data_IF_482028134377
#
_entry.id   IF_482028134377
#
_cell.length_a   1.000
_cell.length_b   1.000
_cell.length_c   1.000
_cell.angle_alpha   90.00
_cell.angle_beta   90.00
_cell.angle_gamma   90.00
#
_symmetry.space_group_name_H-M   'P 1'
#
loop_
_entity.id
_entity.type
_entity.pdbx_description
1 polymer ?
#
# COMPACT_ATOMS: atom_id res chain seq x y z
N UNK A 1 8.15 -23.25 -22.87
CA UNK A 1 7.85 -22.55 -21.38
C UNK A 1 8.09 -23.50 -20.92
N UNK A 2 9.23 -22.89 -19.61
CA UNK A 2 9.76 -23.55 -18.54
C UNK A 2 8.79 -23.74 -17.53
N UNK A 3 9.33 -25.03 -16.85
CA UNK A 3 8.28 -25.53 -16.12
C UNK A 3 8.60 -24.89 -14.57
N UNK A 4 7.55 -23.90 -14.39
CA UNK A 4 7.43 -23.33 -12.92
C UNK A 4 6.93 -23.07 -12.11
N UNK A 5 5.73 -23.40 -12.70
CA UNK A 5 4.15 -22.61 -12.04
C UNK A 5 3.75 -23.79 -10.98
N UNK A 6 4.20 -25.29 -10.88
CA UNK A 6 3.47 -26.45 -10.14
C UNK A 6 3.90 -26.08 -8.38
N UNK A 7 5.07 -26.11 -8.25
CA UNK A 7 5.48 -25.84 -6.88
C UNK A 7 5.40 -24.75 -5.87
N UNK A 8 4.68 -23.89 -5.53
CA UNK A 8 4.23 -22.89 -4.54
C UNK A 8 3.02 -22.87 -4.59
N UNK A 9 2.04 -24.14 -4.54
CA UNK A 9 0.58 -24.57 -4.17
C UNK A 9 0.57 -25.52 -3.05
N UNK A 10 1.84 -25.00 -2.31
CA UNK A 10 1.89 -25.89 -1.23
C UNK A 10 2.80 -26.00 0.10
N UNK A 11 2.13 -25.31 0.31
CA UNK A 11 2.42 -24.77 2.31
C UNK A 11 1.42 -24.09 2.76
N UNK A 12 0.45 -24.58 3.43
CA UNK A 12 -0.71 -23.81 4.15
C UNK A 12 0.11 -24.02 5.31
N UNK A 13 0.47 -22.38 6.02
CA UNK A 13 1.56 -22.41 7.14
C UNK A 13 1.26 -20.96 7.79
N UNK A 14 -0.07 -20.48 8.35
CA UNK A 14 -0.64 -19.24 8.74
C UNK A 14 0.58 -19.07 10.27
N UNK A 15 1.34 -18.36 10.68
CA UNK A 15 2.10 -18.03 11.88
C UNK A 15 1.86 -16.34 12.40
N UNK A 16 1.21 -16.48 13.29
CA UNK A 16 0.57 -15.30 13.94
C UNK A 16 2.21 -14.58 14.24
N UNK A 17 2.29 -13.29 14.25
CA UNK A 17 3.62 -12.51 14.62
C UNK A 17 3.46 -12.04 16.10
N UNK A 18 4.25 -13.03 16.73
CA UNK A 18 4.16 -13.09 18.32
C UNK A 18 5.46 -11.69 18.35
N UNK A 19 5.60 -11.26 18.97
CA UNK A 19 6.30 -10.26 20.18
C UNK A 19 7.21 -11.02 20.58
N UNK A 20 8.61 -10.22 20.25
CA UNK A 20 9.91 -9.61 20.80
C UNK A 20 10.29 -8.64 21.06
N UNK A 21 10.24 -8.62 22.55
CA UNK A 21 11.13 -7.88 23.60
C UNK A 21 11.61 -8.90 24.53
N UNK A 22 13.49 -8.42 24.79
CA UNK A 22 13.97 -8.86 25.75
C UNK A 22 13.17 -8.60 27.03
N UNK A 23 12.87 -9.61 28.12
CA UNK A 23 12.62 -9.66 29.20
C UNK A 23 13.22 -9.55 30.16
N UNK A 24 14.40 -8.51 30.71
CA UNK A 24 15.19 -8.73 32.07
C UNK A 24 16.05 -7.03 31.94
N UNK A 25 15.83 -6.59 31.64
CA UNK A 25 16.93 -5.26 32.37
C UNK A 25 16.32 -4.17 33.77
N UNK A 26 16.55 -5.38 34.92
CA UNK A 26 16.16 -4.44 36.21
C UNK A 26 16.81 -4.06 37.15
N UNK A 27 17.23 -2.59 37.32
CA UNK A 27 17.35 -1.76 38.15
C UNK A 27 16.84 -0.67 38.18
N UNK A 28 15.80 -0.55 39.33
CA UNK A 28 16.05 0.69 40.18
C UNK A 28 14.93 1.70 39.76
N UNK A 29 13.44 1.51 40.22
CA UNK A 29 13.01 2.84 40.43
C UNK A 29 11.91 3.04 41.98
N UNK A 30 12.17 3.66 42.88
CA UNK A 30 11.62 3.67 43.94
C UNK A 30 10.03 4.02 43.92
N UNK A 31 9.66 3.37 45.40
CA UNK A 31 7.95 4.06 45.54
C UNK A 31 7.19 5.34 45.41
N UNK A 32 8.80 6.61 44.99
CA UNK A 32 7.87 7.76 45.00
C UNK A 32 7.54 7.92 43.08
N UNK A 33 7.61 7.18 42.59
CA UNK A 33 6.56 7.59 40.88
C UNK A 33 5.19 7.08 41.20
N UNK A 34 5.04 6.64 41.94
CA UNK A 34 3.25 5.89 42.04
C UNK A 34 2.54 7.19 42.46
N UNK A 35 2.99 8.67 43.26
CA UNK A 35 2.48 9.65 43.50
C UNK A 35 2.48 11.02 41.78
N UNK A 36 3.22 10.63 40.97
CA UNK A 36 3.55 11.41 40.26
C UNK A 36 2.16 10.99 38.87
N UNK A 37 1.45 9.94 39.17
CA UNK A 37 0.44 9.42 37.90
C UNK A 37 -1.24 9.73 38.80
N UNK A 38 -1.19 10.64 39.74
CA UNK A 38 -2.46 10.98 39.74
C UNK A 38 -2.75 12.62 39.48
N UNK A 39 -1.85 13.13 38.61
CA UNK A 39 -2.11 14.05 37.93
C UNK A 39 -1.35 14.49 36.49
N UNK A 40 -1.47 13.32 35.70
CA UNK A 40 -1.09 13.59 33.98
C UNK A 40 -2.56 13.88 33.52
N UNK A 41 -3.44 15.29 33.58
CA UNK A 41 -4.06 15.58 32.32
C UNK A 41 -3.75 14.89 31.48
N UNK A 42 -4.45 14.33 30.71
CA UNK A 42 -4.50 13.68 29.08
C UNK A 42 -4.44 14.77 28.20
N UNK A 43 -3.05 15.05 28.18
CA UNK A 43 -1.77 15.22 27.52
C UNK A 43 -1.95 14.70 26.21
N UNK A 44 -3.22 15.26 25.31
CA UNK A 44 -3.22 14.18 23.69
C UNK A 44 -1.79 14.83 22.89
N UNK A 45 -0.92 14.55 22.94
CA UNK A 45 0.14 14.78 22.70
C UNK A 45 -0.05 14.38 20.66
N UNK A 46 -0.21 15.79 20.26
CA UNK A 46 -0.80 15.84 18.83
C UNK A 46 0.26 14.93 18.09
N UNK A 47 -0.61 13.91 17.70
CA UNK A 47 0.40 12.86 16.48
C UNK A 47 0.57 13.19 15.38
N UNK A 48 1.21 12.89 14.33
CA UNK A 48 1.66 13.47 13.15
C UNK A 48 0.33 13.13 11.88
N UNK A 49 -0.29 13.61 11.71
CA UNK A 49 -1.72 13.48 10.88
C UNK A 49 -1.99 14.12 9.68
N UNK A 50 -2.34 13.23 8.81
CA UNK A 50 -2.98 14.18 7.27
C UNK A 50 -4.51 13.51 7.15
N UNK A 51 -5.40 14.59 6.49
CA UNK A 51 -6.49 13.84 5.97
C UNK A 51 -6.42 13.74 4.33
N UNK A 52 -6.07 12.33 3.86
CA UNK A 52 -5.74 12.33 2.15
C UNK A 52 -7.15 12.06 2.25
N UNK A 53 -6.97 12.52 1.21
CA UNK A 53 -8.42 12.44 -0.18
C UNK A 53 -8.56 10.88 -0.62
N UNK A 54 -9.40 10.36 -0.79
CA UNK A 54 -9.61 9.29 -1.50
C UNK A 54 -10.53 8.41 -2.47
N UNK A 55 -10.35 7.85 -3.54
CA UNK A 55 -11.20 7.72 -4.45
C UNK A 55 -11.11 6.34 -5.13
N UNK A 56 -12.43 6.01 -5.02
CA UNK A 56 -12.48 3.92 -5.13
C UNK A 56 -13.20 3.94 -6.08
N UNK A 57 -13.17 3.44 -7.10
CA UNK A 57 -13.86 3.00 -8.43
C UNK A 57 -13.88 1.37 -8.26
N UNK A 58 -14.95 0.81 -8.22
CA UNK A 58 -15.21 -0.60 -8.55
C UNK A 58 -15.88 -0.48 -9.71
N UNK A 59 -15.78 -1.83 -10.63
CA UNK A 59 -16.22 -2.14 -11.26
C UNK A 59 -17.32 -3.61 -11.28
N UNK A 60 -18.08 -3.92 -10.43
CA UNK A 60 -18.53 -5.34 -9.78
C UNK A 60 -19.08 -6.33 -10.67
N UNK A 61 -19.30 -5.93 -11.79
CA UNK A 61 -19.87 -6.50 -13.58
C UNK A 61 -19.13 -7.90 -13.93
N UNK A 62 -17.27 -6.85 -13.43
CA UNK A 62 -16.54 -7.48 -14.00
C UNK A 62 -15.59 -8.46 -13.13
N UNK A 63 -15.51 -9.58 -13.22
CA UNK A 63 -14.76 -10.21 -12.93
C UNK A 63 -13.61 -10.51 -13.72
N UNK A 64 -11.79 -10.47 -12.70
CA UNK A 64 -10.83 -10.75 -13.05
C UNK A 64 -9.92 -11.68 -11.55
N UNK A 65 -9.16 -12.34 -12.19
CA UNK A 65 -8.38 -12.96 -11.52
C UNK A 65 -7.24 -11.79 -10.79
N UNK A 66 -6.81 -11.89 -9.65
CA UNK A 66 -5.50 -10.67 -9.23
C UNK A 66 -4.11 -10.53 -10.13
N UNK A 67 -3.89 -11.70 -10.91
CA UNK A 67 -3.05 -11.65 -11.70
C UNK A 67 -3.06 -11.08 -13.21
N UNK A 68 -4.31 -10.49 -13.47
CA UNK A 68 -4.96 -9.98 -14.49
C UNK A 68 -4.79 -8.31 -14.49
N UNK A 69 -4.25 -7.59 -12.43
CA UNK A 69 -4.31 -6.44 -12.56
C UNK A 69 -3.45 -5.57 -13.06
N UNK A 70 -2.31 -5.97 -13.85
CA UNK A 70 -0.99 -5.64 -15.01
C UNK A 70 -1.86 -5.06 -16.39
N UNK A 71 -3.27 -6.15 -16.58
CA UNK A 71 -4.10 -5.75 -17.63
C UNK A 71 -4.61 -4.54 -17.58
N UNK A 72 -5.40 -4.22 -16.34
CA UNK A 72 -6.34 -3.14 -16.36
C UNK A 72 -5.32 -1.19 -16.39
N UNK A 73 -3.90 -1.66 -15.57
CA UNK A 73 -3.15 -1.16 -16.00
C UNK A 73 -2.30 -0.32 -17.30
N UNK A 74 -2.45 -1.58 -18.03
CA UNK A 74 -2.11 -1.63 -19.47
C UNK A 74 -3.39 -0.98 -20.45
N UNK A 75 -4.54 -1.55 -20.23
CA UNK A 75 -5.88 -1.02 -20.96
C UNK A 75 -5.79 1.03 -20.49
N UNK A 76 -5.70 0.98 -19.37
CA UNK A 76 -5.89 2.60 -18.75
C UNK A 76 -5.01 3.36 -19.02
N UNK A 77 -3.34 2.69 -19.02
CA UNK A 77 -2.42 3.46 -19.06
C UNK A 77 -2.30 3.99 -20.65
N UNK A 78 -2.90 2.92 -21.69
CA UNK A 78 -3.22 3.49 -23.09
C UNK A 78 -4.16 4.50 -22.88
N UNK A 79 -5.74 3.99 -22.79
CA UNK A 79 -6.55 5.06 -22.94
C UNK A 79 -6.18 6.47 -22.32
N UNK A 80 -5.31 6.57 -21.19
CA UNK A 80 -5.11 7.98 -20.84
C UNK A 80 -3.67 8.60 -21.46
N UNK A 81 -3.15 8.22 -22.36
CA UNK A 81 -2.53 8.69 -23.17
C UNK A 81 -2.86 9.44 -23.92
N UNK A 82 -4.24 9.03 -24.54
CA UNK A 82 -5.38 10.31 -25.56
C UNK A 82 -5.40 11.03 -24.48
N UNK A 83 -6.21 11.36 -23.39
CA UNK A 83 -6.93 11.84 -22.50
C UNK A 83 -6.14 12.86 -21.33
N UNK A 84 -4.88 12.34 -20.88
CA UNK A 84 -4.44 12.72 -19.94
C UNK A 84 -2.90 13.07 -19.98
N UNK A 85 -1.86 13.80 -20.26
CA UNK A 85 -0.65 14.06 -19.79
C UNK A 85 -0.27 13.66 -17.70
N UNK A 86 -1.08 14.38 -17.41
CA UNK A 86 -0.81 13.95 -15.92
C UNK A 86 -1.08 12.43 -15.24
N UNK A 87 -1.63 11.45 -16.23
CA UNK A 87 -1.44 10.11 -16.03
C UNK A 87 -0.50 9.16 -16.12
N UNK A 88 0.75 9.96 -17.05
CA UNK A 88 1.52 9.44 -17.08
C UNK A 88 2.65 9.80 -16.09
N UNK A 89 3.21 8.76 -15.69
CA UNK A 89 4.44 8.41 -14.78
C UNK A 89 5.92 8.11 -15.96
N UNK A 90 5.49 9.55 -17.09
CA UNK A 90 6.60 9.46 -17.84
C UNK A 90 6.55 10.75 -18.33
N UNK A 91 7.88 11.69 -18.52
CA UNK A 91 7.63 12.43 -19.28
C UNK A 91 8.01 12.81 -20.20
N UNK A 92 7.42 13.42 -21.45
CA UNK A 92 7.35 13.90 -22.48
C UNK A 92 8.60 13.96 -23.48
N UNK A 93 10.09 13.62 -22.69
CA UNK A 93 11.10 13.29 -23.25
C UNK A 93 11.78 11.63 -23.19
N UNK A 94 10.43 11.01 -22.34
CA UNK A 94 10.69 9.07 -22.48
C UNK A 94 11.35 8.77 -20.93
N UNK A 95 11.68 9.60 -20.49
CA UNK A 95 11.97 9.92 -18.74
C UNK A 95 10.70 9.09 -18.21
N UNK A 96 11.56 7.99 -17.27
CA UNK A 96 10.02 8.11 -15.97
C UNK A 96 10.36 8.99 -14.67
N UNK A 97 9.09 9.11 -14.88
CA UNK A 97 8.72 9.96 -13.60
C UNK A 97 8.60 8.72 -11.94
N UNK A 98 9.91 9.08 -11.12
CA UNK A 98 9.83 8.28 -9.92
C UNK A 98 8.68 9.50 -9.14
N UNK A 99 7.80 9.30 -9.09
CA UNK A 99 6.77 9.01 -8.24
C UNK A 99 5.46 8.35 -7.29
N UNK A 100 5.51 8.21 -6.72
CA UNK A 100 4.38 7.55 -6.35
C UNK A 100 3.32 7.19 -6.61
N UNK A 101 2.62 6.61 -6.84
CA UNK A 101 1.45 6.30 -8.16
C UNK A 101 -0.15 6.57 -7.26
N UNK A 102 0.07 7.69 -7.82
CA UNK A 102 -1.52 8.57 -7.07
C UNK A 102 -3.02 7.73 -7.52
N UNK A 103 -2.77 7.17 -8.68
CA UNK A 103 -3.60 6.38 -9.44
C UNK A 103 -2.93 4.76 -9.55
N UNK A 104 -4.12 3.78 -8.66
CA UNK A 104 -3.29 2.77 -8.40
C UNK A 104 -4.38 1.60 -8.97
N UNK A 105 -4.18 0.07 -9.61
CA UNK A 105 -4.92 -0.62 -10.12
C UNK A 105 -5.04 -1.61 -9.56
N UNK A 106 -5.65 -2.20 -9.07
CA UNK A 106 -6.00 -3.38 -8.38
C UNK A 106 -7.21 -4.25 -8.51
N UNK A 107 -6.76 -5.73 -8.42
CA UNK A 107 -8.03 -6.41 -8.58
C UNK A 107 -8.36 -7.07 -7.29
N UNK A 108 -9.50 -6.76 -6.56
CA UNK A 108 -9.55 -6.53 -4.86
C UNK A 108 -10.86 -7.87 -4.97
N UNK A 109 -10.83 -8.67 -4.47
CA UNK A 109 -11.80 -9.90 -3.90
C UNK A 109 -12.78 -10.45 -5.66
N UNK A 110 -11.50 -10.07 -6.60
CA UNK A 110 -11.90 -10.50 -8.60
C UNK A 110 -12.75 -9.81 -8.97
N UNK A 111 -12.72 -8.25 -7.69
CA UNK A 111 -13.38 -7.23 -8.59
C UNK A 111 -12.36 -5.87 -8.98
N UNK A 112 -12.44 -5.85 -10.10
CA UNK A 112 -11.57 -4.60 -11.09
C UNK A 112 -11.62 -3.17 -10.17
N UNK A 113 -10.59 -2.73 -8.96
CA UNK A 113 -10.96 -1.69 -8.20
C UNK A 113 -9.54 -0.72 -9.07
N UNK A 114 -9.85 0.48 -9.35
CA UNK A 114 -8.84 1.88 -9.29
C UNK A 114 -9.04 2.17 -8.09
N UNK A 115 -7.99 3.14 -7.37
CA UNK A 115 -7.64 3.53 -6.20
C UNK A 115 -6.86 5.05 -6.75
N UNK A 116 -7.43 6.19 -6.46
CA UNK A 116 -6.88 7.67 -6.59
C UNK A 116 -7.06 8.17 -4.89
N UNK A 117 -5.68 8.57 -4.81
CA UNK A 117 -5.16 9.42 -3.46
C UNK A 117 -4.56 10.71 -4.11
N UNK A 118 -4.88 11.70 -2.86
CA UNK A 118 -4.42 12.60 -3.16
C UNK A 118 -5.25 13.49 -4.67
N UNK A 119 -4.32 14.15 -5.41
CA UNK A 119 -5.02 14.77 -6.55
C UNK A 119 -5.35 13.71 -7.48
N UNK A 120 -4.88 12.52 -7.59
CA UNK A 120 -5.15 11.45 -8.02
C UNK A 120 -6.90 11.00 -7.94
N UNK A 121 -7.22 11.35 -6.32
CA UNK A 121 -8.59 10.80 -6.11
C UNK A 121 -9.68 11.87 -6.68
N UNK A 122 -9.09 13.25 -7.23
CA UNK A 122 -10.10 13.68 -7.98
C UNK A 122 -10.23 13.92 -9.14
N UNK A 123 -8.75 13.67 -9.84
CA UNK A 123 -9.01 13.33 -11.12
C UNK A 123 -9.63 11.84 -11.77
N UNK A 124 -9.95 10.77 -10.81
CA UNK A 124 -10.32 9.17 -11.19
C UNK A 124 -12.11 9.41 -11.53
N UNK A 125 -12.77 9.82 -10.79
CA UNK A 125 -13.89 10.61 -11.51
C UNK A 125 -14.19 11.16 -12.58
N UNK A 126 -13.47 11.89 -13.55
CA UNK A 126 -13.77 12.84 -14.03
C UNK A 126 -13.30 11.92 -15.72
N UNK A 127 -12.31 10.87 -15.40
CA UNK A 127 -11.68 10.37 -16.68
C UNK A 127 -12.38 9.30 -16.26
N UNK A 128 -13.26 8.67 -15.43
CA UNK A 128 -13.48 7.02 -15.52
C UNK A 128 -14.85 7.50 -15.56
N UNK A 129 -15.53 8.37 -15.35
CA UNK A 129 -17.43 8.27 -15.78
C UNK A 129 -17.70 7.95 -17.29
N UNK A 130 -16.92 8.31 -17.80
CA UNK A 130 -17.20 8.65 -19.60
C UNK A 130 -17.13 6.82 -20.26
N UNK A 131 -16.41 6.09 -19.46
CA UNK A 131 -15.58 4.81 -19.57
C UNK A 131 -16.68 3.87 -19.87
N UNK A 132 -17.40 3.54 -21.59
CA UNK A 132 -18.68 2.27 -21.53
C UNK A 132 -17.85 0.98 -21.79
N UNK A 133 -16.49 0.90 -22.02
CA UNK A 133 -16.22 -0.92 -21.69
C UNK A 133 -14.91 -0.69 -21.43
N UNK A 134 -14.60 -1.59 -20.74
CA UNK A 134 -13.10 -2.15 -20.91
C UNK A 134 -12.57 -3.32 -21.34
N UNK A 135 -11.61 -3.20 -22.44
CA UNK A 135 -10.79 -4.13 -22.57
C UNK A 135 -9.43 -4.77 -22.00
N UNK A 136 -9.55 -6.42 -22.05
CA UNK A 136 -8.54 -6.71 -21.14
C UNK A 136 -8.63 -7.94 -22.55
N UNK A 137 -7.24 -7.72 -22.95
CA UNK A 137 -6.34 -8.81 -23.78
C UNK A 137 -7.24 -8.72 -25.08
N UNK A 138 -8.11 -8.18 -25.69
CA UNK A 138 -9.08 -8.51 -26.60
C UNK A 138 -10.77 -8.99 -26.59
N UNK A 139 -10.76 -9.18 -25.03
CA UNK A 139 -12.01 -9.25 -24.62
C UNK A 139 -12.41 -8.13 -24.15
N UNK A 140 -14.24 -7.75 -24.34
CA UNK A 140 -14.54 -6.24 -24.04
C UNK A 140 -15.56 -6.28 -23.38
N UNK A 141 -15.18 -5.77 -21.98
CA UNK A 141 -16.22 -6.01 -21.00
C UNK A 141 -17.35 -4.68 -20.65
N UNK A 142 -18.50 -5.07 -21.37
CA UNK A 142 -19.11 -3.09 -20.94
C UNK A 142 -19.41 -2.68 -19.44
N UNK A 143 -19.42 -1.74 -19.29
CA UNK A 143 -19.51 -1.06 -18.06
C UNK A 143 -21.21 -0.52 -17.70
N UNK A 144 -21.62 -1.54 -17.60
CA UNK A 144 -22.89 -1.42 -17.31
C UNK A 144 -23.44 -0.30 -15.81
N UNK A 145 -22.39 -0.67 -14.71
CA UNK A 145 -22.35 -0.05 -13.04
C UNK A 145 -20.92 0.24 -12.78
N UNK A 146 -20.66 1.13 -12.40
CA UNK A 146 -19.72 1.43 -11.48
C UNK A 146 -20.22 2.05 -10.14
N UNK A 147 -19.78 1.27 -8.75
CA UNK A 147 -19.52 2.09 -7.66
C UNK A 147 -18.31 3.16 -7.60
N UNK A 148 -18.16 4.09 -7.27
CA UNK A 148 -17.81 5.37 -6.98
C UNK A 148 -17.90 5.57 -5.83
N UNK A 149 -16.72 5.68 -4.22
CA UNK A 149 -16.54 6.47 -3.55
C UNK A 149 -15.60 7.27 -3.17
N UNK A 150 -15.92 8.44 -2.51
CA UNK A 150 -15.19 9.57 -2.29
C UNK A 150 -14.87 9.30 -0.39
N UNK A 151 -13.98 9.64 -0.14
CA UNK A 151 -13.53 9.47 1.30
C UNK A 151 -12.55 10.18 1.70
N UNK A 152 -12.78 10.47 3.11
CA UNK A 152 -11.18 11.58 3.46
C UNK A 152 -10.84 11.05 4.95
N UNK A 153 -9.64 10.13 4.56
CA UNK A 153 -9.13 9.16 5.57
C UNK A 153 -7.74 10.33 6.32
N UNK A 154 -7.76 9.97 7.40
CA UNK A 154 -6.83 9.86 9.22
C UNK A 154 -5.53 9.16 8.42
N UNK A 155 -4.20 9.54 8.29
CA UNK A 155 -3.72 9.32 7.57
C UNK A 155 -2.05 9.58 8.12
N UNK A 156 -1.15 8.87 9.13
CA UNK A 156 0.10 9.27 9.71
C UNK A 156 0.01 8.19 11.07
N UNK A 157 0.81 9.08 11.24
CA UNK A 157 1.51 8.28 13.54
C UNK A 157 0.36 7.78 14.23
N UNK A 158 0.18 6.65 14.63
CA UNK A 158 -0.89 6.30 15.47
C UNK A 158 -0.30 5.38 17.01
N UNK A 159 -0.67 6.12 17.95
CA UNK A 159 0.11 5.55 19.45
C UNK A 159 -0.59 4.38 19.25
N UNK A 160 -1.79 3.62 19.00
CA UNK A 160 -2.31 2.85 19.43
C UNK A 160 -1.99 1.65 17.66
N UNK A 161 -1.95 0.32 18.48
CA UNK A 161 -1.39 -0.78 17.05
C UNK A 161 -2.31 -0.97 16.23
N UNK A 162 -1.97 -1.03 15.08
CA UNK A 162 -3.43 -1.30 13.68
C UNK A 162 -2.72 -2.76 12.87
N UNK A 163 -3.62 -3.56 13.09
CA UNK A 163 -3.29 -4.87 12.47
C UNK A 163 -4.07 -4.86 10.78
N UNK A 164 -2.99 -5.02 9.87
CA UNK A 164 -3.36 -4.76 8.35
C UNK A 164 -2.67 -6.21 7.73
N UNK A 165 -3.63 -6.75 6.93
CA UNK A 165 -3.34 -7.94 6.09
C UNK A 165 -3.23 -7.27 4.29
N UNK A 166 -2.57 -8.09 3.68
CA UNK A 166 -2.58 -7.72 2.44
C UNK A 166 -3.44 -8.39 1.18
N UNK A 167 -4.24 -7.65 0.67
CA UNK A 167 -5.20 -8.21 -0.14
C UNK A 167 -4.37 -8.87 -1.55
N UNK A 168 -3.51 -8.28 -1.69
CA UNK A 168 -2.97 -8.55 -2.85
C UNK A 168 -1.20 -9.01 -2.72
N UNK A 169 -0.63 -9.79 -3.24
CA UNK A 169 0.91 -10.38 -3.35
C UNK A 169 1.95 -9.30 -3.31
N UNK A 170 2.47 -8.90 -1.95
CA UNK A 170 3.85 -7.77 -1.43
C UNK A 170 4.77 -8.16 -2.59
N UNK A 171 5.30 -7.14 -3.33
CA UNK A 171 6.43 -7.64 -3.80
C UNK A 171 7.60 -6.84 -3.31
N UNK A 172 8.08 -7.49 -1.93
CA UNK A 172 8.51 -6.48 -1.31
C UNK A 172 10.41 -6.29 -1.65
N UNK A 173 11.08 -7.79 -2.49
CA UNK A 173 12.17 -8.14 -3.10
C UNK A 173 12.88 -7.09 -4.24
N UNK A 174 13.11 -6.00 -4.52
CA UNK A 174 13.69 -5.62 -6.04
C UNK A 174 14.86 -6.70 -6.09
N UNK A 175 15.23 -6.34 -7.47
CA UNK A 175 16.64 -7.31 -7.91
C UNK A 175 17.86 -7.26 -7.13
N UNK A 176 18.25 -5.90 -6.36
CA UNK A 176 19.68 -5.83 -4.89
C UNK A 176 19.49 -7.20 -4.08
N UNK A 177 17.63 -6.48 -3.17
CA UNK A 177 17.80 -7.17 -2.15
C UNK A 177 17.32 -8.51 -2.42
N UNK A 178 16.80 -9.03 -3.78
CA UNK A 178 16.86 -10.85 -4.13
C UNK A 178 17.54 -11.71 -3.72
N UNK A 179 18.77 -11.78 -4.22
CA UNK A 179 19.61 -12.22 -3.79
C UNK A 179 20.76 -12.45 -2.50
N UNK A 180 20.23 -11.24 -1.84
CA UNK A 180 20.83 -10.89 -0.54
C UNK A 180 19.86 -11.66 0.54
N UNK A 181 18.49 -11.48 0.26
CA UNK A 181 17.47 -12.46 0.91
C UNK A 181 17.48 -13.65 0.79
N UNK A 182 17.98 -14.26 -0.51
CA UNK A 182 18.15 -15.58 -0.79
C UNK A 182 19.21 -16.51 0.35
N UNK A 183 20.09 -15.27 0.29
CA UNK A 183 21.89 -15.81 1.24
C UNK A 183 21.61 -15.76 2.47
N UNK A 184 20.44 -15.32 3.26
CA UNK A 184 20.43 -15.60 4.41
C UNK A 184 19.69 -16.93 5.09
N UNK A 185 20.35 -17.75 5.74
CA UNK A 185 20.14 -18.61 6.17
C UNK A 185 19.53 -18.64 7.35
N UNK A 186 19.13 -17.45 8.52
CA UNK A 186 18.52 -17.57 9.10
C UNK A 186 17.10 -17.13 9.09
N UNK A 187 15.79 -17.47 9.71
CA UNK A 187 14.71 -16.75 9.13
C UNK A 187 14.20 -15.77 10.08
N UNK A 188 15.04 -15.46 11.53
CA UNK A 188 14.86 -14.11 11.65
C UNK A 188 15.44 -12.95 10.86
N UNK A 189 16.74 -13.48 10.58
CA UNK A 189 17.31 -12.19 9.62
C UNK A 189 16.39 -11.89 8.36
N UNK A 190 15.81 -12.93 7.78
CA UNK A 190 14.60 -12.92 6.66
C UNK A 190 13.87 -11.67 7.28
N UNK A 191 12.60 -12.65 7.91
CA UNK A 191 12.47 -11.17 8.91
C UNK A 191 12.44 -9.72 8.97
N UNK A 192 13.57 -9.80 9.87
CA UNK A 192 14.19 -8.29 10.15
C UNK A 192 14.39 -7.40 8.66
N UNK A 193 15.08 -8.05 7.39
CA UNK A 193 14.87 -7.60 6.58
C UNK A 193 13.94 -7.32 5.60
N UNK A 194 12.78 -8.00 5.79
CA UNK A 194 11.16 -7.72 5.38
C UNK A 194 10.50 -6.33 5.81
N UNK A 195 11.00 -6.49 7.51
CA UNK A 195 10.69 -5.69 8.21
C UNK A 195 11.11 -4.22 7.93
N UNK A 196 12.21 -4.41 7.43
CA UNK A 196 12.74 -3.13 7.29
C UNK A 196 12.41 -2.49 5.83
N UNK A 197 12.33 -3.35 4.93
CA UNK A 197 11.16 -2.84 3.48
C UNK A 197 10.36 -2.51 3.82
N UNK A 198 9.66 -2.85 4.44
CA UNK A 198 7.94 -2.66 4.74
C UNK A 198 7.95 -1.37 5.51
N UNK A 199 8.93 -0.95 6.57
CA UNK A 199 9.21 0.53 7.38
C UNK A 199 9.34 1.47 6.21
N UNK A 200 10.70 0.92 5.31
CA UNK A 200 10.99 1.81 3.98
C UNK A 200 10.20 2.39 3.05
N UNK A 201 8.76 1.23 2.70
CA UNK A 201 7.74 1.56 2.21
C UNK A 201 6.89 2.61 2.38
N UNK A 202 6.36 2.15 3.55
CA UNK A 202 5.83 3.33 4.27
C UNK A 202 6.02 4.40 4.52
N UNK A 203 7.57 4.70 4.95
CA UNK A 203 8.15 5.94 4.74
C UNK A 203 8.00 6.93 3.65
N UNK A 204 8.12 5.51 2.43
CA UNK A 204 8.43 6.42 0.99
C UNK A 204 6.94 7.04 0.53
N UNK A 205 5.70 6.12 1.12
CA UNK A 205 4.75 6.69 0.96
C UNK A 205 4.52 7.91 1.81
N UNK A 206 4.95 8.09 2.85
CA UNK A 206 4.22 9.59 3.76
C UNK A 206 5.45 10.85 3.05
N UNK A 207 6.46 10.51 2.51
CA UNK A 207 6.99 11.55 2.22
C UNK A 207 6.44 11.71 0.50
N UNK A 208 6.19 10.76 -0.21
CA UNK A 208 5.12 11.52 -1.06
C UNK A 208 3.69 11.53 -1.00
N UNK A 209 3.44 11.64 -0.26
CA UNK A 209 1.48 12.09 0.39
C UNK A 209 1.74 13.09 1.08
N UNK A 210 3.41 13.77 1.34
CA UNK A 210 3.27 15.36 2.00
C UNK A 210 3.30 15.07 3.91
N UNK A 211 3.95 13.89 4.34
CA UNK A 211 3.84 13.81 5.39
C UNK A 211 5.06 13.49 5.81
N UNK A 212 5.40 14.54 7.51
CA UNK A 212 6.44 14.19 8.00
C UNK A 212 6.52 14.13 9.04
N UNK A 213 6.83 12.71 9.59
CA UNK A 213 6.68 12.42 11.15
C UNK A 213 8.03 13.26 11.95
N UNK A 214 7.55 13.60 13.30
CA UNK A 214 8.42 14.08 14.06
C UNK A 214 9.45 13.07 14.54
N UNK A 215 10.78 13.54 14.70
CA UNK A 215 11.91 12.60 15.49
C UNK A 215 11.67 11.61 16.41
N UNK A 216 10.49 12.17 17.30
CA UNK A 216 10.00 10.97 18.42
C UNK A 216 8.70 9.98 17.91
N UNK A 217 8.75 9.86 16.42
CA UNK A 217 7.33 9.32 15.98
C UNK A 217 8.48 8.59 14.66
N UNK A 218 9.45 8.29 14.69
CA UNK A 218 10.41 7.64 13.39
C UNK A 218 11.06 6.55 14.30
N UNK A 219 10.38 4.99 13.80
CA UNK A 219 10.72 4.33 14.21
C UNK A 219 12.60 4.18 14.47
#
# INVERSE_FOLDING_TARGET
MPRFLEESLKTDGFHPIKNYLPLNASWACSEDYLLIHQNKEKMTVSTTTQRLQICRIKFPEIKLQTRDAHKLRGYFGNLFKEHSPVLHNHYEDGGFRYKYPEIQYKVLDNIPTLVGIGEGASLLPKLFLKIKEIDINGQCYPVNSKNIEHSTEETGYSNNLHEYQFKTLWMALNQKNYPKYHKLSNEKEKEDMLNAILVGHILSFFRNTGIELDASERL
#
